data_IF_779292069354
#
_entry.id   IF_779292069354
#
_cell.length_a   1.000
_cell.length_b   1.000
_cell.length_c   1.000
_cell.angle_alpha   90.00
_cell.angle_beta   90.00
_cell.angle_gamma   90.00
#
_symmetry.space_group_name_H-M   'P 1'
#
loop_
_entity.id
_entity.type
_entity.pdbx_description
1 polymer ?
#
# COMPACT_ATOMS: atom_id res chain seq x y z
N UNK A 1 7.30 -22.44 4.41
CA UNK A 1 7.53 -22.32 2.91
C UNK A 1 7.86 -20.97 3.40
N UNK A 2 8.58 -20.41 2.28
CA UNK A 2 8.76 -18.72 2.10
C UNK A 2 8.17 -18.22 0.74
N UNK A 3 7.39 -17.14 1.36
CA UNK A 3 6.59 -16.49 0.07
C UNK A 3 7.85 -15.34 -0.21
N UNK A 4 7.59 -15.54 -1.64
CA UNK A 4 8.20 -13.97 -2.56
C UNK A 4 8.19 -13.08 -1.82
N UNK A 5 8.88 -11.92 -1.67
CA UNK A 5 8.62 -10.85 -1.39
C UNK A 5 8.70 -9.60 -2.18
N UNK A 6 8.99 -8.28 -2.06
CA UNK A 6 9.50 -7.21 -3.54
C UNK A 6 10.78 -7.51 -3.42
N UNK A 7 11.69 -7.81 -3.06
CA UNK A 7 13.25 -7.96 -3.39
C UNK A 7 13.25 -9.24 -4.11
N UNK A 8 12.41 -9.73 -3.69
CA UNK A 8 12.60 -11.32 -4.85
C UNK A 8 11.92 -10.18 -6.43
N UNK A 9 11.15 -9.93 -6.08
CA UNK A 9 10.40 -8.95 -7.88
C UNK A 9 11.23 -8.38 -8.77
N UNK A 10 12.56 -8.22 -8.17
CA UNK A 10 13.49 -7.18 -9.09
C UNK A 10 12.84 -6.29 -9.91
N UNK A 11 13.43 -5.92 -11.13
CA UNK A 11 12.65 -4.31 -11.48
C UNK A 11 11.59 -4.53 -11.93
N UNK A 12 10.76 -3.39 -11.46
CA UNK A 12 8.97 -3.17 -11.84
C UNK A 12 8.92 -2.03 -12.86
N UNK A 13 10.21 -1.45 -13.43
CA UNK A 13 9.45 -0.29 -14.06
C UNK A 13 9.07 -0.58 -15.50
N UNK A 14 8.02 0.06 -15.90
CA UNK A 14 7.20 0.16 -16.80
C UNK A 14 6.07 -1.51 -16.71
N UNK A 15 6.65 -1.80 -15.76
CA UNK A 15 5.29 -2.67 -15.48
C UNK A 15 4.14 -2.44 -14.80
N UNK A 16 2.66 -3.07 -14.86
CA UNK A 16 1.51 -2.36 -14.26
C UNK A 16 1.58 -3.58 -12.84
N UNK A 17 1.47 -3.07 -11.60
CA UNK A 17 1.48 -3.78 -10.49
C UNK A 17 0.45 -3.89 -9.86
N UNK A 18 -0.30 -5.07 -9.65
CA UNK A 18 -1.49 -4.82 -8.11
C UNK A 18 -0.73 -4.33 -6.68
N UNK A 19 -1.52 -3.66 -6.35
CA UNK A 19 -1.09 -3.30 -4.42
C UNK A 19 -1.82 -3.89 -3.72
N UNK A 20 -1.92 -4.11 -2.66
CA UNK A 20 -3.19 -4.31 -2.20
C UNK A 20 -2.50 -3.45 -0.64
N UNK A 21 -3.17 -2.34 -0.40
CA UNK A 21 -3.05 -1.12 1.05
C UNK A 21 -3.97 -1.43 1.72
N UNK A 22 -3.77 -1.28 3.19
CA UNK A 22 -4.44 -0.54 4.39
C UNK A 22 -4.89 0.31 4.05
N UNK A 23 -5.49 1.15 3.43
CA UNK A 23 -6.10 2.48 3.11
C UNK A 23 -7.57 2.40 4.07
N UNK A 24 -8.02 2.14 5.14
CA UNK A 24 -8.88 1.65 5.94
C UNK A 24 -8.87 3.30 7.20
N UNK A 25 -9.13 4.34 6.50
CA UNK A 25 -8.54 5.55 7.44
C UNK A 25 -9.83 5.76 8.00
N UNK A 26 -9.82 6.49 9.37
CA UNK A 26 -11.27 7.26 9.80
C UNK A 26 -11.17 8.26 8.96
N UNK A 27 -12.78 8.90 8.73
CA UNK A 27 -13.31 9.74 8.42
C UNK A 27 -14.00 10.85 8.28
N UNK A 28 -13.82 12.35 8.56
CA UNK A 28 -14.80 13.03 8.98
C UNK A 28 -15.24 14.13 8.12
N UNK A 29 -16.52 14.35 7.81
CA UNK A 29 -16.53 15.45 6.83
C UNK A 29 -16.13 15.53 5.60
N UNK A 30 -15.60 14.12 4.48
CA UNK A 30 -15.39 14.34 3.49
C UNK A 30 -14.06 14.41 3.38
N UNK A 31 -13.27 14.51 4.87
CA UNK A 31 -11.58 14.31 5.03
C UNK A 31 -10.95 13.47 5.79
N UNK A 32 -10.21 13.24 5.54
CA UNK A 32 -9.12 12.04 6.60
C UNK A 32 -9.17 13.31 7.92
N UNK A 33 -9.11 11.77 9.02
CA UNK A 33 -8.89 12.43 10.28
C UNK A 33 -7.85 11.99 10.78
N UNK A 34 -7.02 11.39 10.21
CA UNK A 34 -6.06 10.67 10.46
C UNK A 34 -5.27 9.52 9.39
N UNK A 35 -4.33 10.22 9.13
CA UNK A 35 -3.25 9.81 7.66
C UNK A 35 -2.29 8.70 8.16
N UNK A 36 -2.31 8.27 9.45
CA UNK A 36 -1.16 6.77 10.28
C UNK A 36 -1.28 5.94 9.25
N UNK A 37 -2.33 5.31 8.47
CA UNK A 37 -2.13 3.73 7.85
C UNK A 37 -1.56 4.38 6.55
N UNK A 38 -2.11 5.81 5.93
CA UNK A 38 -1.08 6.15 4.78
C UNK A 38 0.25 6.53 4.72
N UNK A 39 1.01 6.63 5.69
CA UNK A 39 2.63 7.07 5.90
C UNK A 39 2.99 5.48 6.56
N UNK A 40 2.35 4.90 6.86
CA UNK A 40 3.01 3.59 7.16
C UNK A 40 4.02 2.62 6.24
#
# INVERSE_FOLDING_TARGET
MRFKTLQDAGDVRGKRVLLREDLNVPMKDGAIADETRITA
#
